data_IF_498472063529
#
_entry.id   IF_498472063529
#
_cell.length_a   1.000
_cell.length_b   1.000
_cell.length_c   1.000
_cell.angle_alpha   90.00
_cell.angle_beta   90.00
_cell.angle_gamma   90.00
#
_symmetry.space_group_name_H-M   'P 1'
#
loop_
_entity.id
_entity.type
_entity.pdbx_description
1 polymer ?
#
# COMPACT_ATOMS: atom_id res chain seq x y z
N UNK A 1 -20.55 -0.37 10.23
CA UNK A 1 -19.69 -1.23 9.66
C UNK A 1 -18.33 0.05 10.27
N UNK A 2 -18.18 -0.14 11.63
CA UNK A 2 -17.09 0.97 11.66
C UNK A 2 -15.50 0.79 11.35
N UNK A 3 -14.74 -0.70 11.25
CA UNK A 3 -14.02 -0.99 11.29
C UNK A 3 -14.23 -1.60 9.77
N UNK A 4 -13.04 -1.51 8.25
CA UNK A 4 -13.16 -2.31 7.56
C UNK A 4 -11.37 -2.79 7.28
N UNK A 5 -11.47 -4.21 7.07
CA UNK A 5 -10.41 -4.70 6.52
C UNK A 5 -10.56 -5.32 4.98
N UNK A 6 -9.17 -4.55 4.05
CA UNK A 6 -8.61 -4.53 3.19
C UNK A 6 -7.47 -5.63 2.71
N UNK A 7 -7.91 -6.63 1.97
CA UNK A 7 -6.62 -7.41 1.74
C UNK A 7 -6.77 -8.02 0.19
N UNK A 8 -5.66 -8.08 -0.36
CA UNK A 8 -5.80 -8.52 -1.97
C UNK A 8 -6.47 -9.50 -2.10
N UNK A 9 -5.72 -10.65 -1.72
CA UNK A 9 -6.04 -11.69 -1.71
C UNK A 9 -6.51 -12.73 -0.63
N UNK A 10 -7.45 -13.92 -0.90
CA UNK A 10 -7.71 -14.66 0.34
C UNK A 10 -6.44 -15.52 1.19
N UNK A 11 -5.56 -15.94 0.38
CA UNK A 11 -4.35 -16.89 0.44
C UNK A 11 -3.77 -15.78 1.78
N UNK A 12 -3.39 -14.41 1.38
CA UNK A 12 -2.96 -13.19 2.82
C UNK A 12 -3.07 -14.02 3.95
N UNK A 13 -4.39 -13.98 4.01
CA UNK A 13 -5.22 -14.34 5.61
C UNK A 13 -6.09 -15.07 5.43
N UNK A 14 -6.05 -16.16 5.47
CA UNK A 14 -6.99 -17.18 5.65
C UNK A 14 -7.78 -17.64 6.67
N UNK A 15 -7.00 -16.89 7.51
CA UNK A 15 -7.60 -17.08 9.27
C UNK A 15 -9.15 -16.05 9.57
N UNK A 16 -8.84 -15.12 8.20
CA UNK A 16 -10.00 -13.85 8.73
C UNK A 16 -11.12 -13.63 7.41
N UNK A 17 -10.75 -14.59 6.56
CA UNK A 17 -11.18 -14.28 5.56
C UNK A 17 -12.80 -14.05 5.52
N UNK A 18 -13.19 -14.61 6.16
CA UNK A 18 -14.70 -15.32 6.55
C UNK A 18 -15.42 -13.98 7.31
N UNK A 19 -14.63 -13.37 7.82
CA UNK A 19 -15.31 -11.80 8.29
C UNK A 19 -15.96 -11.12 7.63
N UNK A 20 -16.98 -10.81 8.17
CA UNK A 20 -17.55 -9.36 7.30
C UNK A 20 -17.56 -8.36 7.08
N UNK A 21 -16.67 -7.77 8.24
CA UNK A 21 -15.75 -6.91 7.31
C UNK A 21 -14.39 -6.99 6.73
N UNK A 22 -14.03 -7.75 6.21
CA UNK A 22 -12.79 -8.05 5.37
C UNK A 22 -13.66 -8.20 3.91
N UNK A 23 -12.62 -7.38 3.00
CA UNK A 23 -12.91 -7.12 1.66
C UNK A 23 -11.25 -7.55 0.71
N UNK A 24 -11.68 -8.02 -0.08
CA UNK A 24 -10.63 -8.36 -1.28
C UNK A 24 -10.38 -7.23 -2.42
N UNK A 25 -9.51 -6.66 -2.63
CA UNK A 25 -9.36 -6.11 -3.42
C UNK A 25 -8.74 -6.29 -4.77
N UNK A 26 -7.96 -7.29 -5.11
CA UNK A 26 -7.28 -7.27 -6.24
C UNK A 26 -5.91 -6.87 -5.58
N UNK A 27 -4.94 -7.50 -6.69
CA UNK A 27 -3.05 -7.04 -6.85
C UNK A 27 -3.77 -5.85 -7.44
N UNK A 28 -2.89 -4.55 -7.59
CA UNK A 28 -2.39 -3.55 -8.30
C UNK A 28 -3.04 -2.52 -7.61
N UNK A 29 -2.46 -1.45 -7.78
CA UNK A 29 -3.23 0.18 -7.28
C UNK A 29 -4.50 0.57 -7.79
N UNK A 30 -4.78 -0.24 -8.93
CA UNK A 30 -5.98 0.39 -9.63
C UNK A 30 -7.09 -0.39 -8.82
N UNK A 31 -6.75 -1.74 -8.99
CA UNK A 31 -7.78 -2.53 -8.01
C UNK A 31 -8.12 -2.27 -6.54
N UNK A 32 -7.02 -1.22 -5.74
CA UNK A 32 -6.70 -1.41 -4.58
C UNK A 32 -8.00 -0.12 -4.54
N UNK A 33 -7.11 1.04 -5.39
CA UNK A 33 -8.24 2.21 -5.40
C UNK A 33 -9.61 2.60 -5.62
N UNK A 34 -10.33 1.25 -6.54
CA UNK A 34 -11.34 0.98 -7.26
C UNK A 34 -12.02 0.53 -6.03
N UNK A 35 -11.98 -0.43 -5.36
CA UNK A 35 -12.43 -1.04 -4.36
C UNK A 35 -12.82 -0.35 -3.01
N UNK A 36 -11.89 0.16 -2.69
CA UNK A 36 -11.46 0.64 -1.35
C UNK A 36 -11.99 2.47 -1.55
N UNK A 37 -12.17 3.16 -2.45
CA UNK A 37 -13.50 4.20 -2.70
C UNK A 37 -14.57 3.44 -2.45
N UNK A 38 -15.23 2.38 -3.34
CA UNK A 38 -16.46 2.13 -3.33
C UNK A 38 -16.90 1.52 -1.80
N UNK A 39 -15.90 1.24 -1.45
CA UNK A 39 -16.15 0.64 0.60
C UNK A 39 -16.20 1.81 1.19
N UNK A 40 -15.49 2.95 1.04
CA UNK A 40 -15.40 3.89 1.83
C UNK A 40 -16.55 4.85 1.47
N UNK A 41 -17.19 4.85 0.72
CA UNK A 41 -18.32 5.82 -0.10
C UNK A 41 -20.18 4.96 0.35
N UNK A 42 -19.99 3.59 0.46
CA UNK A 42 -21.10 2.98 0.62
C UNK A 42 -21.21 2.55 2.34
N UNK A 43 -19.63 2.18 2.96
CA UNK A 43 -19.88 1.74 4.38
C UNK A 43 -19.64 3.09 5.54
N UNK A 44 -19.19 4.11 4.60
CA UNK A 44 -18.29 5.53 5.66
C UNK A 44 -17.91 4.89 6.86
N UNK A 45 -16.71 4.13 6.80
CA UNK A 45 -16.18 3.45 7.64
C UNK A 45 -15.46 4.69 8.70
N UNK A 46 -15.15 3.97 10.08
CA UNK A 46 -14.47 5.06 11.02
C UNK A 46 -13.06 4.77 10.56
N UNK A 47 -12.60 3.34 10.67
CA UNK A 47 -11.24 3.26 10.16
C UNK A 47 -11.26 1.86 9.03
N UNK A 48 -9.79 2.01 8.32
CA UNK A 48 -10.07 1.16 7.02
C UNK A 48 -8.06 1.02 7.70
N UNK A 49 -7.93 -0.78 7.65
CA UNK A 49 -6.98 -1.29 7.87
C UNK A 49 -6.91 -2.75 6.57
N UNK A 50 -5.20 -2.20 5.82
CA UNK A 50 -4.88 -2.55 4.54
C UNK A 50 -4.01 -3.58 5.19
N UNK A 51 -4.23 -5.01 4.96
CA UNK A 51 -3.63 -6.29 5.55
C UNK A 51 -3.08 -7.08 4.83
N UNK A 52 -1.79 -7.32 4.63
CA UNK A 52 -1.39 -8.31 3.54
C UNK A 52 0.32 -8.28 4.09
N UNK A 53 0.62 -9.37 3.05
CA UNK A 53 1.89 -9.84 3.16
C UNK A 53 3.07 -8.51 2.20
N UNK A 54 4.15 -8.05 2.37
CA UNK A 54 4.89 -7.08 1.75
C UNK A 54 6.50 -8.26 1.43
N UNK A 55 7.75 -7.48 0.37
CA UNK A 55 8.89 -7.80 0.40
C UNK A 55 9.88 -7.08 1.24
N UNK A 56 10.32 -7.19 1.64
CA UNK A 56 11.33 -6.33 3.01
C UNK A 56 12.53 -6.54 1.37
N UNK A 57 12.74 -4.96 1.83
CA UNK A 57 13.97 -4.35 1.52
C UNK A 57 15.33 -3.78 2.37
N UNK A 58 15.24 -3.18 3.69
CA UNK A 58 15.89 -3.06 4.29
C UNK A 58 15.29 -3.65 6.00
N UNK A 59 14.32 -4.29 5.76
CA UNK A 59 14.34 -5.30 6.65
C UNK A 59 14.07 -6.66 6.94
N UNK A 60 14.07 -7.41 8.17
CA UNK A 60 13.88 -8.72 8.26
C UNK A 60 12.27 -9.13 8.50
N UNK A 61 12.14 -10.50 8.20
CA UNK A 61 10.37 -11.07 8.05
C UNK A 61 10.36 -10.81 9.98
N UNK A 62 8.72 -10.22 9.54
CA UNK A 62 8.55 -9.77 10.66
C UNK A 62 7.10 -9.10 10.35
N UNK A 63 6.55 -8.89 11.50
CA UNK A 63 5.34 -7.83 11.28
C UNK A 63 5.54 -6.55 11.74
N UNK A 64 5.03 -5.77 10.53
CA UNK A 64 5.22 -4.41 10.65
C UNK A 64 4.39 -3.53 10.34
N UNK A 65 4.16 -2.25 10.77
CA UNK A 65 2.97 -1.15 10.67
C UNK A 65 4.13 -0.62 10.40
N UNK A 66 2.68 0.12 8.96
CA UNK A 66 3.44 0.65 7.98
C UNK A 66 2.70 2.17 8.24
N UNK A 67 3.43 3.23 8.28
CA UNK A 67 3.86 4.62 8.65
C UNK A 67 3.48 5.73 7.36
N UNK A 68 3.91 5.43 6.19
CA UNK A 68 3.94 6.21 5.16
C UNK A 68 4.06 5.15 3.77
N UNK A 69 3.48 5.58 3.08
CA UNK A 69 3.46 5.03 1.51
C UNK A 69 4.05 5.86 0.70
N UNK A 70 4.84 5.43 -0.41
CA UNK A 70 5.57 5.87 -1.91
C UNK A 70 5.55 5.27 -2.64
N UNK A 71 4.81 5.31 -4.35
CA UNK A 71 4.94 5.02 -5.41
C UNK A 71 5.73 4.98 -6.13
N UNK A 72 6.92 3.85 -6.07
CA UNK A 72 8.08 3.79 -6.26
C UNK A 72 8.57 3.41 -7.89
N UNK A 73 6.98 2.93 -8.46
CA UNK A 73 7.04 2.96 -9.83
C UNK A 73 6.32 4.15 -10.87
N UNK A 74 5.94 5.40 -9.80
CA UNK A 74 6.08 6.53 -10.55
C UNK A 74 7.47 7.18 -10.00
N UNK A 75 7.65 6.97 -11.33
CA UNK A 75 9.33 7.64 -11.61
C UNK A 75 9.22 8.38 -13.00
N UNK A 76 9.35 9.57 -12.69
CA UNK A 76 9.28 10.70 -14.11
C UNK A 76 10.59 11.37 -13.87
N UNK A 77 12.14 10.89 -14.25
CA UNK A 77 13.33 11.59 -13.98
C UNK A 77 13.56 12.49 -15.42
N UNK A 78 13.08 12.38 -16.58
CA UNK A 78 12.91 13.09 -17.14
C UNK A 78 12.18 14.96 -17.07
N UNK A 79 11.25 14.83 -16.12
CA UNK A 79 10.84 15.97 -15.28
C UNK A 79 11.19 16.66 -13.99
N UNK A 80 12.51 16.37 -13.87
CA UNK A 80 13.61 16.34 -12.59
C UNK A 80 12.67 16.46 -11.08
N UNK A 81 11.65 15.29 -11.53
CA UNK A 81 10.75 14.78 -10.48
C UNK A 81 11.77 13.92 -9.91
N UNK A 82 11.53 13.62 -7.85
CA UNK A 82 11.67 12.25 -7.51
C UNK A 82 11.05 11.21 -7.73
N UNK A 83 11.28 9.96 -7.12
CA UNK A 83 10.42 9.08 -7.12
C UNK A 83 8.90 9.05 -6.38
N UNK A 84 7.84 8.69 -6.82
CA UNK A 84 6.53 8.85 -6.55
C UNK A 84 5.89 10.26 -6.75
N UNK A 85 6.26 11.35 -6.92
CA UNK A 85 6.04 12.68 -7.68
C UNK A 85 5.54 12.60 -8.95
N UNK A 86 4.39 13.08 -9.21
CA UNK A 86 3.70 13.80 -10.55
C UNK A 86 3.82 15.34 -10.57
N UNK A 87 3.75 15.75 -11.54
CA UNK A 87 4.04 17.27 -11.97
C UNK A 87 2.34 17.62 -11.55
N UNK A 88 2.37 18.86 -10.72
CA UNK A 88 1.22 19.42 -10.58
C UNK A 88 0.12 18.67 -9.81
N UNK A 89 0.70 18.09 -8.85
CA UNK A 89 0.38 16.85 -8.13
C UNK A 89 -0.41 17.83 -6.88
N UNK A 90 -1.13 16.79 -6.18
CA UNK A 90 -2.04 17.90 -5.38
C UNK A 90 -1.40 16.71 -3.72
N UNK A 91 -0.98 15.88 -4.08
CA UNK A 91 -0.44 14.36 -2.72
C UNK A 91 0.73 14.96 -3.19
N UNK A 92 1.27 14.27 -2.00
CA UNK A 92 3.05 14.57 -1.42
C UNK A 92 3.09 13.43 -1.99
N UNK A 93 4.86 12.93 -2.60
CA UNK A 93 5.18 12.18 -3.16
C UNK A 93 5.31 11.24 -1.98
N UNK A 94 5.54 11.79 -0.29
CA UNK A 94 5.09 10.30 0.52
C UNK A 94 4.39 10.58 1.02
N UNK A 95 3.02 9.61 1.62
CA UNK A 95 1.69 9.92 1.74
C UNK A 95 2.09 9.25 3.67
N UNK A 96 1.76 10.15 4.12
CA UNK A 96 2.07 9.80 5.80
C UNK A 96 0.27 9.18 6.19
N UNK A 97 0.48 8.30 6.82
CA UNK A 97 -0.80 7.26 7.54
C UNK A 97 -0.91 7.67 8.99
N UNK A 98 -1.69 7.14 9.07
CA UNK A 98 -1.73 7.78 10.66
C UNK A 98 -1.48 6.44 11.97
N UNK A 99 0.65 6.54 11.78
CA UNK A 99 1.26 5.49 12.62
C UNK A 99 2.40 6.52 12.37
N UNK A 100 3.30 5.67 13.54
CA UNK A 100 5.18 6.14 13.21
C UNK A 100 5.51 4.76 12.90
N UNK A 101 5.11 4.50 11.79
CA UNK A 101 5.64 2.86 11.12
C UNK A 101 6.81 2.93 10.34
N UNK A 102 6.79 1.85 9.43
CA UNK A 102 7.96 1.92 8.46
C UNK A 102 7.59 2.39 7.32
N UNK A 103 7.96 2.33 6.08
CA UNK A 103 8.04 2.75 4.79
C UNK A 103 7.47 1.81 3.99
N UNK A 104 6.19 1.72 3.11
CA UNK A 104 5.64 1.01 2.16
C UNK A 104 6.16 1.12 0.86
N UNK A 105 6.66 1.14 0.04
CA UNK A 105 7.09 1.28 -1.34
C UNK A 105 5.69 0.18 -1.94
N UNK A 106 4.94 1.36 -2.76
CA UNK A 106 4.40 0.15 -3.55
C UNK A 106 4.30 0.45 -5.26
N UNK A 107 4.09 -0.66 -6.03
CA UNK A 107 4.05 -0.31 -7.39
C UNK A 107 3.50 -1.74 -7.78
N UNK A 108 2.64 -1.73 -9.41
CA UNK A 108 2.22 -2.43 -10.53
C UNK A 108 2.97 -3.91 -10.80
N UNK A 109 4.37 -3.79 -9.87
CA UNK A 109 5.17 -4.49 -10.98
C UNK A 109 5.76 -5.31 -9.37
N UNK A 110 6.35 -6.90 -9.72
CA UNK A 110 6.93 -7.94 -8.33
C UNK A 110 7.99 -6.84 -8.59
N UNK A 111 8.74 -6.67 -7.41
CA UNK A 111 9.94 -5.97 -7.46
C UNK A 111 11.14 -6.80 -7.46
N UNK A 112 12.23 -7.20 -8.75
CA UNK A 112 12.79 -8.60 -8.22
C UNK A 112 13.80 -7.64 -7.72
N UNK A 113 14.49 -6.57 -7.50
CA UNK A 113 15.73 -6.06 -7.02
C UNK A 113 15.91 -5.02 -6.11
N UNK A 114 14.89 -5.43 -4.88
CA UNK A 114 14.71 -4.59 -3.91
C UNK A 114 16.09 -3.59 -3.34
N UNK A 115 16.81 -3.94 -3.20
CA UNK A 115 18.06 -3.32 -2.78
C UNK A 115 18.37 -1.83 -3.78
N UNK A 116 17.64 -1.52 -4.75
CA UNK A 116 17.73 -0.65 -5.41
C UNK A 116 16.62 -0.02 -5.14
N UNK A 117 15.43 0.25 -4.05
CA UNK A 117 14.83 0.85 -3.27
C UNK A 117 14.90 1.04 -1.62
N UNK A 118 16.60 1.19 -1.48
CA UNK A 118 16.37 0.90 0.29
C UNK A 118 16.93 2.68 0.36
N UNK A 119 16.89 3.11 -0.21
CA UNK A 119 17.02 4.97 -0.26
C UNK A 119 15.16 5.70 0.31
N UNK A 120 14.36 4.89 -0.76
CA UNK A 120 13.01 5.13 -0.47
C UNK A 120 12.49 4.41 0.38
N UNK A 121 12.38 3.28 0.47
CA UNK A 121 11.39 2.52 1.67
C UNK A 121 11.97 1.58 1.93
N UNK A 122 11.26 0.66 3.15
CA UNK A 122 11.55 -0.36 3.89
C UNK A 122 10.85 -1.57 3.44
N UNK A 123 9.79 -1.76 3.51
CA UNK A 123 9.15 -3.09 2.63
C UNK A 123 8.41 -2.38 1.22
N UNK A 124 7.78 -3.32 0.43
CA UNK A 124 7.33 -3.27 -0.99
C UNK A 124 5.78 -4.38 -1.28
N UNK A 125 5.23 -3.69 -1.26
CA UNK A 125 3.62 -4.27 -1.93
C UNK A 125 3.33 -4.00 -3.02
N UNK A 126 2.19 -3.91 -3.83
CA UNK A 126 1.90 -3.95 -4.96
C UNK A 126 0.27 -3.29 -4.69
N UNK A 127 -0.19 -2.89 -3.36
CA UNK A 127 -1.54 -2.49 -3.27
C UNK A 127 -1.40 -0.91 -2.77
#
# INVERSE_FOLDING_TARGET
MDDIILIAVPEEAPAIMLWDNVFFTGIGKINATYTATHLLHHYKPKRVWNFGTAGGVTLSPGFYEVGSVVQTDMWLPALGLTRGKTPQDLCPEIISLDSNGVICGTADEFVEDPENLAEYCDIVDME
#
